data_IF_989740736018
#
_entry.id   IF_989740736018
#
_cell.length_a   1.000
_cell.length_b   1.000
_cell.length_c   1.000
_cell.angle_alpha   90.00
_cell.angle_beta   90.00
_cell.angle_gamma   90.00
#
_symmetry.space_group_name_H-M   'P 1'
#
loop_
_entity.id
_entity.type
_entity.pdbx_description
1 polymer ?
#
# COMPACT_ATOMS: atom_id res chain seq x y z
N UNK A 1 19.28 -43.93 -28.74
CA UNK A 1 19.71 -41.95 -28.33
C UNK A 1 18.60 -40.91 -28.64
N UNK A 2 17.58 -41.52 -29.40
CA UNK A 2 15.97 -40.86 -29.51
C UNK A 2 15.56 -40.26 -27.71
N UNK A 3 15.54 -41.94 -26.90
CA UNK A 3 15.08 -41.67 -25.50
C UNK A 3 15.68 -40.93 -24.60
N UNK A 4 17.26 -40.79 -25.14
CA UNK A 4 17.96 -40.28 -24.09
C UNK A 4 17.81 -37.87 -24.19
N UNK A 5 17.79 -38.17 -25.45
CA UNK A 5 17.32 -36.59 -26.34
C UNK A 5 16.28 -36.13 -26.03
N UNK A 6 14.93 -36.88 -25.99
CA UNK A 6 13.23 -36.84 -25.52
C UNK A 6 13.55 -36.49 -23.95
N UNK A 7 14.39 -37.04 -23.05
CA UNK A 7 14.57 -37.10 -21.46
C UNK A 7 14.98 -35.43 -20.83
N UNK A 8 16.19 -35.60 -21.81
CA UNK A 8 17.13 -33.95 -21.84
C UNK A 8 16.45 -32.99 -22.54
N UNK A 9 15.48 -33.31 -23.23
CA UNK A 9 14.49 -32.40 -23.81
C UNK A 9 13.46 -31.84 -22.91
N UNK A 10 12.71 -32.77 -22.40
CA UNK A 10 11.41 -32.12 -21.31
C UNK A 10 12.50 -31.63 -19.94
N UNK A 11 13.83 -32.59 -19.55
CA UNK A 11 14.41 -31.71 -18.37
C UNK A 11 14.91 -30.09 -18.70
N UNK A 12 15.11 -30.12 -19.55
CA UNK A 12 15.56 -28.86 -19.93
C UNK A 12 14.32 -27.95 -20.44
N UNK A 13 13.39 -28.01 -20.88
CA UNK A 13 12.00 -27.47 -20.77
C UNK A 13 11.13 -27.13 -19.54
N UNK A 14 11.46 -28.46 -18.28
CA UNK A 14 11.04 -28.09 -17.18
C UNK A 14 11.85 -26.66 -16.44
N UNK A 15 13.53 -27.24 -16.47
CA UNK A 15 14.44 -25.81 -16.33
C UNK A 15 14.20 -25.05 -16.58
N UNK A 16 13.92 -24.54 -17.87
CA UNK A 16 13.79 -23.04 -18.40
C UNK A 16 12.68 -22.25 -18.13
N UNK A 17 11.81 -22.65 -18.19
CA UNK A 17 10.59 -22.62 -17.46
C UNK A 17 10.13 -22.37 -15.80
N UNK A 18 11.41 -22.98 -14.94
CA UNK A 18 11.63 -22.80 -13.84
C UNK A 18 12.40 -21.46 -13.32
N UNK A 19 13.14 -21.38 -14.55
CA UNK A 19 14.27 -20.22 -14.35
C UNK A 19 13.11 -18.76 -14.78
N UNK A 20 12.28 -19.15 -15.93
CA UNK A 20 11.60 -17.69 -16.02
C UNK A 20 10.78 -17.27 -15.62
N UNK A 21 9.83 -18.52 -14.46
CA UNK A 21 9.11 -18.08 -13.44
C UNK A 21 10.04 -17.34 -12.34
N UNK A 22 10.95 -18.19 -11.56
CA UNK A 22 12.02 -17.28 -10.47
C UNK A 22 11.95 -16.17 -11.00
N UNK A 23 12.27 -15.14 -12.32
CA UNK A 23 12.66 -14.04 -12.59
C UNK A 23 11.33 -12.95 -12.96
N UNK A 24 10.57 -13.31 -13.57
CA UNK A 24 9.55 -13.13 -13.32
C UNK A 24 9.15 -12.26 -12.02
N UNK A 25 8.93 -13.83 -10.80
CA UNK A 25 8.43 -13.56 -9.42
C UNK A 25 9.46 -12.41 -8.99
N UNK A 26 11.08 -12.20 -8.83
CA UNK A 26 11.87 -11.24 -8.71
C UNK A 26 11.70 -10.24 -8.96
N UNK A 27 11.42 -9.94 -10.23
CA UNK A 27 11.02 -8.59 -10.98
C UNK A 27 9.57 -7.95 -10.58
N UNK A 28 8.92 -9.33 -10.21
CA UNK A 28 7.13 -8.04 -9.77
C UNK A 28 7.57 -7.73 -8.26
N UNK A 29 8.70 -8.83 -7.68
CA UNK A 29 8.43 -8.05 -6.20
C UNK A 29 9.64 -7.01 -5.84
N UNK A 30 10.63 -6.96 -6.92
CA UNK A 30 11.09 -5.80 -7.06
C UNK A 30 10.60 -4.69 -7.29
N UNK A 31 10.04 -4.76 -8.35
CA UNK A 31 9.04 -3.44 -8.76
C UNK A 31 8.12 -3.10 -8.02
N UNK A 32 7.76 -3.90 -6.64
CA UNK A 32 6.37 -3.62 -5.55
C UNK A 32 6.87 -2.77 -4.89
N UNK A 33 7.97 -3.32 -3.79
CA UNK A 33 8.71 -2.70 -3.43
C UNK A 33 9.57 -1.60 -3.73
N UNK A 34 9.58 -1.26 -4.55
CA UNK A 34 10.26 -0.10 -4.92
C UNK A 34 9.56 0.97 -5.06
N UNK A 35 7.96 0.44 -5.63
CA UNK A 35 6.88 1.78 -5.89
C UNK A 35 6.37 1.99 -4.34
N UNK A 36 6.52 1.04 -3.20
CA UNK A 36 5.96 1.14 -1.96
C UNK A 36 7.36 1.90 -1.25
N UNK A 37 8.42 1.72 -1.35
CA UNK A 37 9.26 2.73 -0.63
C UNK A 37 9.69 4.26 -1.47
N UNK A 38 8.71 4.44 -2.48
CA UNK A 38 8.60 5.73 -2.83
C UNK A 38 7.54 6.04 -2.74
N UNK A 39 6.35 5.83 -2.31
CA UNK A 39 4.90 5.95 -1.30
C UNK A 39 5.33 5.99 0.02
N UNK A 40 6.18 5.96 0.57
CA UNK A 40 6.77 6.05 1.91
C UNK A 40 7.49 7.32 1.81
N UNK A 41 8.61 7.79 1.40
CA UNK A 41 9.33 8.38 1.20
C UNK A 41 8.46 9.99 1.18
N UNK A 42 7.67 9.71 -0.19
CA UNK A 42 6.31 10.93 -0.65
C UNK A 42 5.77 10.77 0.37
N UNK A 43 5.40 10.43 1.39
CA UNK A 43 4.63 10.52 2.91
C UNK A 43 5.63 11.20 3.83
N UNK A 44 6.51 10.77 4.10
CA UNK A 44 7.58 11.35 4.93
C UNK A 44 7.85 12.97 4.75
N UNK A 45 8.23 13.30 3.63
CA UNK A 45 8.55 14.04 2.75
C UNK A 45 7.01 15.29 3.04
N UNK A 46 5.76 14.56 3.08
CA UNK A 46 4.61 15.49 3.62
C UNK A 46 4.31 16.15 4.62
N UNK A 47 4.92 14.94 5.53
CA UNK A 47 4.82 15.18 6.96
C UNK A 47 6.20 16.04 7.52
N UNK A 48 7.21 16.22 7.16
CA UNK A 48 8.19 16.67 6.97
C UNK A 48 7.93 18.82 6.72
N UNK A 49 7.39 18.44 5.44
CA UNK A 49 7.31 20.17 5.19
C UNK A 49 5.85 20.34 5.64
N UNK A 50 4.77 19.79 6.18
CA UNK A 50 3.16 19.99 6.05
C UNK A 50 2.75 20.38 5.45
N UNK A 51 2.66 19.22 4.30
CA UNK A 51 1.99 20.11 3.37
C UNK A 51 0.59 19.75 3.07
N UNK A 52 -0.16 20.92 2.81
CA UNK A 52 -1.40 21.25 2.63
C UNK A 52 -1.63 21.22 1.07
N UNK A 53 -0.58 21.60 -0.11
CA UNK A 53 -1.07 21.39 -1.44
C UNK A 53 -0.71 19.98 -2.20
N UNK A 54 -0.55 19.07 -0.97
CA UNK A 54 -0.14 17.49 -2.22
C UNK A 54 1.02 18.03 -3.24
N UNK A 55 2.23 18.68 -2.96
CA UNK A 55 3.20 18.51 -3.21
C UNK A 55 3.72 17.37 -3.81
N UNK A 56 4.25 16.21 -2.71
CA UNK A 56 4.70 15.04 -2.60
C UNK A 56 3.66 14.36 -3.26
N UNK A 57 3.92 13.58 -3.85
CA UNK A 57 3.03 12.60 -4.58
C UNK A 57 3.41 11.54 -5.46
N UNK A 58 2.88 10.58 -6.01
CA UNK A 58 3.38 9.74 -6.89
C UNK A 58 2.19 8.98 -7.96
N UNK A 59 2.32 9.53 -8.99
CA UNK A 59 1.15 9.27 -10.32
C UNK A 59 1.57 8.23 -10.93
N UNK A 60 0.19 7.14 -11.42
CA UNK A 60 0.37 6.23 -11.67
C UNK A 60 0.05 7.13 -13.27
N UNK A 61 0.85 6.72 -14.43
CA UNK A 61 0.60 7.18 -15.67
C UNK A 61 -0.32 6.41 -16.56
N UNK A 62 0.93 5.18 -16.92
CA UNK A 62 -0.06 4.18 -17.66
C UNK A 62 0.43 2.84 -16.67
N UNK A 63 -0.03 1.41 -17.77
CA UNK A 63 0.11 0.15 -17.43
C UNK A 63 1.75 -0.38 -17.00
N UNK A 64 2.92 0.60 -17.26
CA UNK A 64 4.32 0.63 -17.33
C UNK A 64 4.84 1.62 -16.45
N UNK A 65 3.98 2.75 -15.91
CA UNK A 65 5.30 3.96 -15.63
C UNK A 65 4.38 4.45 -14.76
N UNK A 66 5.35 5.05 -13.58
CA UNK A 66 4.98 6.04 -12.98
C UNK A 66 5.45 7.30 -12.40
N UNK A 67 5.21 8.56 -11.45
CA UNK A 67 5.80 9.44 -12.14
C UNK A 67 5.86 9.88 -10.31
N UNK A 68 7.06 10.36 -9.82
CA UNK A 68 7.25 10.49 -8.32
C UNK A 68 7.79 11.93 -8.10
N UNK A 69 7.12 13.08 -7.55
CA UNK A 69 7.21 13.96 -7.16
C UNK A 69 7.13 14.50 -5.45
N UNK A 70 8.43 14.95 -5.14
CA UNK A 70 9.22 14.61 -3.90
C UNK A 70 10.30 15.64 -3.40
N UNK A 71 10.94 15.51 -2.50
CA UNK A 71 12.22 16.14 -2.25
C UNK A 71 13.29 14.64 -2.02
N UNK A 72 14.23 14.74 -3.00
CA UNK A 72 14.96 13.54 -3.14
C UNK A 72 16.43 13.53 -2.31
N UNK A 73 16.81 14.72 -1.97
CA UNK A 73 18.11 15.42 -1.39
C UNK A 73 17.61 15.89 0.08
N UNK A 74 16.90 15.58 -0.05
CA UNK A 74 16.23 16.19 2.00
C UNK A 74 16.39 17.87 2.25
N UNK A 75 16.45 18.91 1.00
CA UNK A 75 17.12 19.69 1.39
C UNK A 75 16.03 20.71 1.47
N UNK A 76 14.76 20.48 1.23
CA UNK A 76 13.88 21.55 2.02
C UNK A 76 12.73 22.09 0.46
N UNK A 77 13.50 22.19 -0.71
CA UNK A 77 12.91 22.07 -1.84
C UNK A 77 11.98 21.01 -2.69
N UNK A 78 11.29 21.18 -3.41
CA UNK A 78 10.61 20.23 -4.20
C UNK A 78 11.53 19.64 -5.59
N UNK A 79 11.95 18.83 -5.81
CA UNK A 79 12.59 18.57 -7.28
C UNK A 79 11.78 18.18 -8.28
N UNK A 80 12.57 17.99 -9.46
CA UNK A 80 12.37 17.54 -10.86
C UNK A 80 11.90 16.45 -10.65
N UNK A 81 9.95 16.03 -10.82
CA UNK A 81 9.28 15.07 -11.40
C UNK A 81 10.27 13.75 -11.79
N UNK A 82 10.75 12.64 -11.23
CA UNK A 82 11.43 11.70 -11.65
C UNK A 82 9.72 10.45 -12.16
N UNK A 83 10.26 9.65 -13.62
CA UNK A 83 9.30 9.51 -14.36
C UNK A 83 10.47 7.46 -13.89
N UNK A 84 9.77 6.58 -13.57
CA UNK A 84 9.99 5.31 -13.31
C UNK A 84 9.43 4.27 -14.14
N UNK A 85 10.07 3.70 -14.85
CA UNK A 85 9.27 2.67 -16.09
C UNK A 85 9.65 1.27 -15.02
N UNK A 86 8.71 0.42 -15.16
CA UNK A 86 8.43 -1.22 -14.57
C UNK A 86 9.32 -2.04 -15.46
N UNK A 87 9.79 -2.79 -14.85
CA UNK A 87 10.94 -3.82 -15.55
C UNK A 87 10.02 -4.59 -16.72
N UNK A 88 10.67 -5.28 -17.32
CA UNK A 88 10.04 -5.85 -18.75
C UNK A 88 9.01 -6.81 -18.06
N UNK A 89 8.15 -6.84 -18.58
CA UNK A 89 6.83 -7.92 -18.04
C UNK A 89 6.17 -7.53 -17.27
N UNK A 90 6.51 -6.42 -16.20
CA UNK A 90 5.67 -6.11 -15.14
C UNK A 90 4.82 -5.05 -15.32
N UNK A 91 3.37 -5.51 -14.94
CA UNK A 91 2.69 -4.45 -15.49
C UNK A 91 1.38 -4.00 -13.94
N UNK A 92 1.06 -2.93 -14.22
CA UNK A 92 0.09 -2.35 -13.32
C UNK A 92 -0.96 -3.62 -13.57
N UNK A 93 -2.26 -3.80 -12.51
CA UNK A 93 -3.50 -4.19 -13.54
C UNK A 93 -4.49 -3.31 -13.10
N UNK A 94 -5.42 -2.58 -14.33
CA UNK A 94 -6.13 -2.07 -14.69
C UNK A 94 -5.25 -0.22 -14.56
N UNK A 95 -4.68 0.07 -14.83
CA UNK A 95 -4.07 1.38 -14.97
C UNK A 95 -4.88 2.19 -15.34
N UNK A 96 -5.92 3.22 -14.92
CA UNK A 96 -6.12 4.39 -14.72
C UNK A 96 -4.99 5.14 -14.28
N UNK A 97 -5.17 7.26 -14.87
CA UNK A 97 -4.04 7.73 -14.28
C UNK A 97 -4.31 8.16 -13.15
N UNK A 98 -4.13 7.85 -12.20
CA UNK A 98 -4.53 7.89 -10.66
C UNK A 98 -3.24 8.61 -9.90
N UNK A 99 -3.34 9.94 -9.12
CA UNK A 99 -2.33 10.53 -8.37
C UNK A 99 -2.50 9.95 -7.02
N UNK A 100 -1.84 9.70 -6.20
CA UNK A 100 -1.73 9.40 -4.33
C UNK A 100 -0.51 10.66 -4.16
N UNK A 101 -1.08 11.41 -3.37
CA UNK A 101 -0.70 11.94 -2.08
C UNK A 101 -0.76 11.83 -0.96
N UNK A 102 -0.13 12.51 0.02
CA UNK A 102 -0.05 12.74 1.15
C UNK A 102 -0.62 14.06 1.46
N UNK A 103 -1.58 14.07 3.01
CA UNK A 103 -1.39 15.34 3.37
C UNK A 103 -0.64 15.85 4.58
N UNK A 104 -0.20 16.88 4.96
CA UNK A 104 0.13 16.92 6.99
C UNK A 104 0.41 16.10 7.72
N UNK A 105 -0.63 15.16 7.93
CA UNK A 105 -0.61 14.06 8.57
C UNK A 105 -0.14 12.90 8.12
N UNK A 106 0.16 12.54 7.08
CA UNK A 106 0.81 11.52 6.49
C UNK A 106 -0.48 10.57 5.93
N UNK A 107 -1.90 11.51 5.83
CA UNK A 107 -2.58 10.32 5.49
C UNK A 107 -2.78 10.26 3.99
N UNK A 108 -3.03 9.49 2.84
CA UNK A 108 -3.65 9.34 1.74
C UNK A 108 -4.70 9.87 1.30
N UNK A 109 -4.43 10.57 0.07
CA UNK A 109 -5.39 11.31 -0.54
C UNK A 109 -5.46 11.37 -1.64
N UNK A 110 -6.63 10.98 -2.58
CA UNK A 110 -6.37 10.83 -3.85
C UNK A 110 -7.57 12.01 -4.42
N UNK A 111 -6.31 12.42 -5.75
CA UNK A 111 -7.21 13.47 -6.01
C UNK A 111 -7.60 12.75 -7.60
N UNK A 112 -8.72 12.52 -7.88
CA UNK A 112 -9.13 12.20 -8.83
C UNK A 112 -9.35 13.60 -10.02
N UNK A 113 -8.35 13.74 -10.41
CA UNK A 113 -8.43 14.80 -11.15
C UNK A 113 -8.76 16.61 -11.22
N UNK A 114 -9.36 16.54 -9.80
CA UNK A 114 -9.78 18.15 -9.40
C UNK A 114 -9.36 18.00 -7.72
N UNK A 115 -9.08 19.55 -7.85
CA UNK A 115 -8.57 20.03 -6.14
C UNK A 115 -9.73 19.76 -5.04
N UNK A 116 -9.89 19.07 -4.30
CA UNK A 116 -10.41 18.90 -3.61
C UNK A 116 -10.41 17.75 -3.20
N UNK A 117 -9.80 17.02 -1.87
CA UNK A 117 -9.24 15.46 -2.09
C UNK A 117 -9.36 15.39 -0.38
N UNK A 118 -10.63 14.63 -0.39
CA UNK A 118 -10.98 13.74 1.21
C UNK A 118 -10.09 12.71 1.27
N UNK A 119 -9.46 12.21 3.05
CA UNK A 119 -9.03 11.14 3.12
C UNK A 119 -9.87 10.25 2.65
N UNK A 120 -9.17 9.05 1.79
CA UNK A 120 -9.76 7.65 1.65
C UNK A 120 -9.53 6.61 2.21
N UNK A 121 -10.49 5.49 2.34
CA UNK A 121 -10.57 4.26 2.37
C UNK A 121 -9.45 3.53 1.82
N UNK A 122 -8.65 2.56 2.98
CA UNK A 122 -7.82 1.91 2.16
C UNK A 122 -7.59 1.40 0.16
N UNK A 123 -6.71 1.95 -0.49
CA UNK A 123 -6.55 1.73 -1.41
C UNK A 123 -5.49 0.72 -1.60
N UNK A 124 -5.84 -0.58 -3.00
CA UNK A 124 -4.95 -1.38 -3.61
C UNK A 124 -4.78 -1.10 -4.57
N UNK A 125 -2.81 -1.20 -4.83
CA UNK A 125 -2.45 -1.01 -6.26
C UNK A 125 -1.64 -2.33 -6.38
N UNK A 126 -2.30 -2.99 -7.52
CA UNK A 126 -1.74 -4.62 -7.93
C UNK A 126 -0.93 -4.55 -9.30
N UNK A 127 0.04 -5.11 -9.08
CA UNK A 127 1.21 -5.56 -10.31
C UNK A 127 1.13 -6.77 -10.33
N UNK A 128 0.97 -7.25 -11.58
CA UNK A 128 1.33 -8.75 -12.49
C UNK A 128 2.37 -8.70 -13.35
N UNK A 129 2.60 -9.92 -13.63
CA UNK A 129 3.42 -10.38 -14.72
C UNK A 129 3.25 -10.81 -16.15
N UNK A 130 3.20 -9.96 -17.28
CA UNK A 130 2.50 -10.81 -18.03
C UNK A 130 3.35 -11.84 -19.25
N UNK A 131 3.23 -13.02 -19.21
CA UNK A 131 3.81 -13.90 -19.97
C UNK A 131 4.15 -15.29 -19.62
N UNK A 132 4.20 -14.82 -17.97
CA UNK A 132 4.33 -16.08 -17.30
C UNK A 132 3.16 -16.82 -16.17
N UNK A 133 3.61 -17.77 -15.86
CA UNK A 133 2.31 -18.89 -14.69
C UNK A 133 2.67 -18.31 -13.50
N UNK A 134 2.97 -16.69 -13.34
CA UNK A 134 3.15 -16.11 -12.27
C UNK A 134 1.66 -16.04 -11.49
N UNK A 135 0.44 -17.34 -10.85
CA UNK A 135 -0.75 -16.44 -10.70
C UNK A 135 -0.92 -15.94 -9.66
N UNK A 136 0.19 -15.17 -9.33
CA UNK A 136 -0.18 -15.05 -7.82
C UNK A 136 0.43 -12.93 -8.01
N UNK A 137 -0.69 -11.87 -7.78
CA UNK A 137 -0.30 -10.56 -8.12
C UNK A 137 0.43 -10.05 -7.09
N UNK A 138 1.23 -9.36 -6.92
CA UNK A 138 2.05 -8.46 -6.22
C UNK A 138 0.73 -7.51 -5.99
N UNK A 139 0.76 -6.72 -4.76
CA UNK A 139 -0.23 -5.76 -4.42
C UNK A 139 0.76 -4.92 -3.14
N UNK A 140 0.76 -3.36 -3.32
CA UNK A 140 0.91 -2.77 -2.41
C UNK A 140 -0.68 -2.26 -1.92
N UNK A 141 -0.86 -2.27 -0.57
CA UNK A 141 -2.22 -1.85 -0.14
C UNK A 141 -1.90 -0.50 0.53
N UNK A 142 -3.07 0.45 1.10
CA UNK A 142 -2.19 1.89 1.38
C UNK A 142 -3.10 2.28 1.94
N UNK A 143 -3.13 2.11 3.68
CA UNK A 143 -4.19 2.47 4.18
C UNK A 143 -4.86 4.26 4.39
N UNK A 144 -6.27 4.27 4.84
CA UNK A 144 -6.26 5.51 5.09
C UNK A 144 -5.65 6.61 5.68
N UNK A 145 -5.19 5.72 6.56
CA UNK A 145 -3.87 6.31 7.94
C UNK A 145 -2.73 6.84 7.06
N UNK A 146 -2.38 5.99 6.15
CA UNK A 146 -1.42 6.26 5.37
C UNK A 146 0.14 4.92 5.56
N UNK A 147 -0.66 4.23 5.73
CA UNK A 147 0.16 3.11 6.28
C UNK A 147 0.76 2.07 4.57
N UNK A 148 1.43 1.85 4.24
CA UNK A 148 2.31 1.16 3.08
C UNK A 148 2.42 -0.49 3.60
N UNK A 149 1.59 -1.21 2.49
CA UNK A 149 1.86 -2.93 3.21
C UNK A 149 2.04 -3.63 2.05
N UNK A 150 2.75 -4.65 1.78
CA UNK A 150 3.13 -5.42 0.83
C UNK A 150 2.23 -6.68 1.07
N UNK A 151 2.09 -7.28 0.19
CA UNK A 151 1.20 -8.50 -0.18
C UNK A 151 1.05 -9.43 -1.55
N UNK A 152 1.90 -10.44 -1.78
CA UNK A 152 2.58 -11.04 -2.85
C UNK A 152 4.06 -10.62 -3.36
N UNK A 153 4.65 -11.45 -3.89
CA UNK A 153 4.68 -12.99 -4.27
C UNK A 153 6.13 -13.31 -3.85
N UNK A 154 5.76 -14.73 -3.93
CA UNK A 154 6.96 -15.93 -3.47
C UNK A 154 8.08 -16.13 -2.33
N UNK A 155 7.89 -16.23 -1.18
CA UNK A 155 8.63 -16.23 -0.62
C UNK A 155 9.33 -17.76 -1.24
N UNK A 156 10.57 -18.18 -1.64
CA UNK A 156 11.09 -19.36 -1.39
C UNK A 156 10.95 -20.13 -0.79
N UNK A 157 10.05 -21.13 -0.60
CA UNK A 157 9.60 -22.27 -0.15
C UNK A 157 11.00 -23.10 -0.49
N UNK A 158 12.24 -23.02 -0.08
CA UNK A 158 12.78 -23.91 0.16
C UNK A 158 12.34 -24.91 1.11
N UNK A 159 11.98 -25.75 0.84
CA UNK A 159 11.51 -26.90 2.04
C UNK A 159 12.25 -26.84 3.38
N UNK A 160 13.77 -26.77 3.13
CA UNK A 160 14.81 -26.70 4.22
C UNK A 160 14.83 -25.50 5.21
N UNK A 161 13.74 -24.29 4.45
CA UNK A 161 13.64 -22.91 5.48
C UNK A 161 12.52 -22.98 5.93
N UNK A 162 12.24 -22.88 6.77
CA UNK A 162 10.83 -22.92 7.62
C UNK A 162 10.43 -21.55 7.69
N UNK A 163 9.29 -21.74 7.09
CA UNK A 163 8.50 -19.92 7.19
C UNK A 163 8.73 -19.14 8.32
N UNK A 164 9.17 -18.18 7.61
CA UNK A 164 9.42 -17.06 9.05
C UNK A 164 8.00 -16.35 8.93
N UNK A 165 7.23 -17.28 9.51
CA UNK A 165 5.86 -16.26 10.02
C UNK A 165 5.87 -15.33 10.88
N UNK A 166 6.28 -13.75 9.92
CA UNK A 166 6.25 -12.74 10.84
C UNK A 166 4.51 -12.32 11.60
N UNK A 167 3.65 -13.31 12.12
CA UNK A 167 2.84 -13.07 12.81
C UNK A 167 3.13 -13.81 14.34
N UNK A 168 2.94 -12.40 15.02
CA UNK A 168 2.58 -12.69 16.97
C UNK A 168 4.03 -12.49 17.30
N UNK A 169 4.26 -11.23 18.18
CA UNK A 169 4.77 -10.61 19.45
C UNK A 169 6.32 -10.57 19.78
N UNK A 170 6.86 -10.04 19.97
CA UNK A 170 8.44 -10.18 20.37
C UNK A 170 8.33 -10.62 21.86
N UNK A 171 9.22 -11.75 22.61
CA UNK A 171 9.41 -12.31 24.16
C UNK A 171 10.38 -11.04 24.00
N UNK A 172 10.85 -10.84 25.33
CA UNK A 172 11.05 -9.59 26.09
C UNK A 172 12.64 -10.56 26.47
N UNK A 173 13.77 -9.74 26.02
CA UNK A 173 15.16 -10.54 26.64
C UNK A 173 16.20 -10.97 25.84
N UNK A 174 16.88 -10.37 24.69
CA UNK A 174 17.62 -10.80 24.29
C UNK A 174 18.97 -9.43 24.13
N UNK A 175 19.94 -8.95 24.91
CA UNK A 175 20.86 -8.35 24.58
C UNK A 175 21.33 -8.41 23.58
N UNK A 176 21.97 -7.27 22.81
CA UNK A 176 22.57 -6.84 21.06
C UNK A 176 23.40 -7.25 21.29
N UNK A 177 23.89 -7.95 20.28
CA UNK A 177 25.43 -8.83 20.13
C UNK A 177 26.55 -6.97 20.32
N UNK A 178 27.52 -7.73 20.08
CA UNK A 178 28.68 -7.06 20.52
C UNK A 178 29.53 -6.22 19.27
N UNK A 179 30.20 -5.50 19.73
CA UNK A 179 30.96 -4.39 18.64
C UNK A 179 32.21 -5.43 18.19
N UNK A 180 32.59 -5.01 17.04
CA UNK A 180 33.69 -5.99 16.66
C UNK A 180 35.19 -5.09 17.05
N UNK A 181 36.30 -5.18 17.68
CA UNK A 181 37.38 -4.41 17.78
C UNK A 181 38.43 -3.32 16.67
N UNK A 182 38.59 -2.21 17.42
CA UNK A 182 38.97 -1.68 16.12
C UNK A 182 40.30 -2.06 15.73
N UNK A 183 40.97 -2.02 14.70
CA UNK A 183 41.79 -2.22 14.04
C UNK A 183 42.82 -1.26 14.40
N UNK A 184 44.68 -1.62 14.42
CA UNK A 184 45.51 -1.08 15.16
C UNK A 184 46.07 0.04 13.85
N UNK A 185 46.93 1.01 14.69
CA UNK A 185 47.06 2.35 13.81
C UNK A 185 48.42 1.81 12.92
N UNK A 186 48.92 1.96 12.10
CA UNK A 186 50.43 1.74 11.52
C UNK A 186 51.00 3.00 11.97
N UNK A 187 52.44 3.16 12.36
CA UNK A 187 53.15 4.71 12.61
C UNK A 187 53.43 5.26 11.22
N UNK A 188 53.84 6.62 11.37
CA UNK A 188 54.78 6.88 9.84
C UNK A 188 56.55 7.10 10.80
N UNK A 189 57.19 7.30 9.91
CA UNK A 189 58.79 6.75 10.14
C UNK A 189 59.11 8.67 10.22
N UNK A 190 59.69 8.74 10.58
CA UNK A 190 61.64 9.64 10.25
C UNK A 190 61.11 11.10 10.43
N UNK A 191 62.26 11.69 11.36
CA UNK A 191 62.84 12.89 12.03
C UNK A 191 63.40 13.71 10.13
N UNK A 192 63.81 14.83 10.26
CA UNK A 192 65.31 15.32 10.75
C UNK A 192 65.46 16.81 11.26
N UNK A 193 67.02 17.01 11.36
CA UNK A 193 67.78 17.52 12.72
C UNK A 193 67.87 18.88 12.55
N UNK A 194 68.25 19.53 13.97
CA UNK A 194 69.43 20.45 14.33
C UNK A 194 68.79 21.60 14.41
N UNK A 195 68.93 22.71 15.83
CA UNK A 195 68.93 23.59 16.44
C UNK A 195 70.48 24.39 15.64
N UNK A 196 70.18 25.36 16.32
CA UNK A 196 71.44 26.73 16.16
C UNK A 196 70.76 27.18 17.65
N UNK A 197 72.29 27.91 18.83
CA UNK A 197 72.08 27.95 19.98
C UNK A 197 71.30 29.27 20.99
N UNK A 198 70.64 29.27 22.08
CA UNK A 198 70.06 30.30 22.34
C UNK A 198 70.65 31.44 23.02
N UNK A 199 70.43 32.60 22.71
CA UNK A 199 70.84 34.42 22.58
C UNK A 199 70.51 34.52 24.36
N UNK A 200 71.39 34.94 25.28
CA UNK A 200 71.28 35.63 26.61
C UNK A 200 69.65 36.28 26.61
N UNK A 201 69.37 35.74 27.70
CA UNK A 201 68.48 36.13 28.47
C UNK A 201 68.57 37.60 29.47
N UNK A 202 67.62 38.86 28.96
CA UNK A 202 67.27 39.91 29.80
C UNK A 202 66.59 39.70 31.36
N UNK A 203 67.15 40.57 32.17
CA UNK A 203 66.87 40.37 33.55
C UNK A 203 65.49 40.86 33.95
N UNK A 204 64.88 40.47 34.81
CA UNK A 204 63.51 40.68 35.08
C UNK A 204 63.84 41.71 35.80
N UNK A 205 62.46 42.74 35.69
CA UNK A 205 61.70 44.15 35.74
C UNK A 205 60.89 44.05 36.64
N UNK A 206 60.66 44.43 37.69
CA UNK A 206 59.73 43.92 38.98
C UNK A 206 58.16 44.38 38.84
N UNK A 207 57.62 43.49 38.89
CA UNK A 207 56.75 42.66 39.12
C UNK A 207 55.47 44.11 40.16
N UNK A 208 54.45 44.89 39.83
CA UNK A 208 53.77 45.59 40.27
C UNK A 208 52.88 44.68 41.18
N UNK A 209 52.26 45.09 42.37
CA UNK A 209 51.83 44.63 43.41
C UNK A 209 50.39 44.26 43.11
N UNK A 210 49.90 43.29 43.67
CA UNK A 210 48.02 43.00 42.84
C UNK A 210 47.46 43.91 43.48
N UNK A 211 46.81 44.28 42.65
CA UNK A 211 45.35 44.86 42.76
C UNK A 211 44.39 44.21 43.30
N UNK A 212 43.40 44.83 44.60
CA UNK A 212 42.54 43.83 45.22
C UNK A 212 41.15 43.62 44.12
N UNK A 213 41.24 41.74 43.75
CA UNK A 213 40.18 41.45 43.45
C UNK A 213 39.12 41.85 43.74
N UNK A 214 37.98 42.06 42.95
CA UNK A 214 36.65 42.29 43.28
C UNK A 214 35.55 41.16 44.42
N UNK A 215 35.21 41.80 45.14
CA UNK A 215 34.49 40.32 45.61
C UNK A 215 33.34 39.91 44.67
N UNK A 216 33.11 38.66 44.80
CA UNK A 216 31.94 38.06 44.02
C UNK A 216 30.77 38.56 44.02
N UNK A 217 30.05 39.12 43.04
CA UNK A 217 28.55 39.60 43.50
C UNK A 217 27.87 38.11 43.90
N UNK A 218 26.45 37.99 44.42
CA UNK A 218 25.89 37.21 45.09
C UNK A 218 24.98 36.36 43.81
N UNK A 219 25.27 35.23 43.14
CA UNK A 219 24.45 34.26 42.19
C UNK A 219 23.17 34.72 42.76
N UNK A 220 22.12 35.26 40.98
CA UNK A 220 20.59 35.29 41.65
C UNK A 220 20.13 34.09 41.90
N UNK A 221 19.34 33.59 43.23
CA UNK A 221 18.91 32.53 43.20
C UNK A 221 17.54 31.93 42.02
N UNK A 222 18.20 30.67 41.73
CA UNK A 222 17.34 29.97 40.60
C UNK A 222 15.80 30.19 41.12
N UNK A 223 14.43 31.23 40.37
CA UNK A 223 13.29 31.04 40.34
C UNK A 223 13.05 29.57 40.28
N UNK A 224 11.82 29.16 41.00
CA UNK A 224 11.44 28.14 40.89
C UNK A 224 9.97 27.80 39.50
N UNK A 225 11.12 27.01 38.84
CA UNK A 225 10.26 26.58 37.59
C UNK A 225 8.85 26.42 37.88
N UNK A 226 7.84 26.49 36.82
CA UNK A 226 6.62 26.80 37.25
C UNK A 226 6.20 24.58 37.05
N UNK A 227 5.54 24.30 37.70
CA UNK A 227 5.19 22.75 37.63
C UNK A 227 4.40 22.78 36.45
N UNK A 228 4.53 22.00 35.79
CA UNK A 228 3.46 21.78 34.29
C UNK A 228 2.31 21.18 34.86
N UNK A 229 1.31 22.47 34.15
CA UNK A 229 -0.11 21.94 34.40
C UNK A 229 -0.26 20.57 33.54
N UNK A 230 -1.22 19.70 34.51
CA UNK A 230 -1.53 18.18 33.97
C UNK A 230 -2.27 18.10 32.87
N UNK A 231 -1.84 18.05 31.58
CA UNK A 231 -2.27 17.43 30.60
C UNK A 231 -3.66 17.12 30.18
N UNK A 232 -4.63 17.68 29.73
CA UNK A 232 -5.91 16.97 29.76
C UNK A 232 -6.10 15.70 28.98
N UNK A 233 -6.96 15.17 29.98
CA UNK A 233 -7.22 13.10 29.50
C UNK A 233 -7.47 13.50 28.10
N UNK A 234 -7.25 13.15 26.97
CA UNK A 234 -8.04 12.99 25.79
C UNK A 234 -9.09 12.13 25.91
N UNK A 235 -9.88 13.32 25.51
CA UNK A 235 -11.54 12.20 25.68
C UNK A 235 -11.88 11.06 24.62
N UNK A 236 -12.42 10.21 25.01
CA UNK A 236 -12.75 8.92 24.22
C UNK A 236 -13.01 9.28 22.78
N UNK A 237 -12.20 8.85 22.16
CA UNK A 237 -12.17 8.59 20.73
C UNK A 237 -13.57 7.92 20.36
N UNK A 238 -14.23 8.44 19.64
CA UNK A 238 -15.91 7.95 18.71
C UNK A 238 -15.72 6.54 18.57
N UNK A 239 -16.29 5.59 19.10
CA UNK A 239 -16.52 4.14 18.80
C UNK A 239 -16.27 4.23 17.08
N UNK A 240 -16.04 3.51 16.04
CA UNK A 240 -15.94 3.67 14.49
C UNK A 240 -17.28 3.32 14.18
N UNK A 241 -18.14 4.26 13.75
CA UNK A 241 -19.21 4.04 12.94
C UNK A 241 -19.00 2.92 12.10
N UNK A 242 -19.87 1.27 12.07
CA UNK A 242 -19.92 0.23 11.55
C UNK A 242 -20.35 0.67 9.66
N UNK A 243 -19.03 0.41 8.97
CA UNK A 243 -19.19 0.47 7.62
C UNK A 243 -20.14 -0.85 7.40
N UNK A 244 -21.62 -0.15 6.94
CA UNK A 244 -22.49 -0.73 6.17
C UNK A 244 -21.96 -1.77 5.49
N UNK A 245 -22.14 -3.54 5.76
CA UNK A 245 -21.99 -4.31 5.17
C UNK A 245 -22.66 -4.53 3.63
N UNK A 246 -22.11 -4.94 2.86
CA UNK A 246 -22.83 -4.83 1.50
C UNK A 246 -24.52 -6.11 1.45
N UNK A 247 -25.08 -4.98 0.98
CA UNK A 247 -26.45 -5.59 1.27
C UNK A 247 -27.27 -5.68 -0.39
N UNK A 248 -27.77 -6.80 -1.09
CA UNK A 248 -28.68 -6.73 -2.13
C UNK A 248 -30.09 -7.34 -1.31
N UNK A 249 -30.93 -5.84 -1.83
CA UNK A 249 -32.42 -6.01 -1.89
C UNK A 249 -33.63 -6.48 -3.32
N UNK A 250 -33.83 -7.58 -3.73
CA UNK A 250 -34.68 -7.36 -4.49
C UNK A 250 -35.90 -7.30 -4.39
N UNK A 251 -36.80 -7.27 -5.38
CA UNK A 251 -38.51 -7.21 -4.63
C UNK A 251 -38.61 -8.59 -3.89
N UNK A 252 -39.90 -8.50 -3.05
CA UNK A 252 -40.24 -10.08 -3.04
C UNK A 252 -40.82 -11.26 -3.82
N UNK A 253 -41.71 -10.52 -4.78
CA UNK A 253 -41.99 -11.35 -6.24
C UNK A 253 -41.90 -10.04 -7.02
N UNK A 254 -41.88 -10.81 -8.49
CA UNK A 254 -42.21 -10.32 -9.71
C UNK A 254 -43.45 -10.84 -10.35
N UNK A 255 -44.60 -9.77 -11.22
CA UNK A 255 -45.98 -10.44 -11.67
C UNK A 255 -45.61 -10.33 -13.19
N UNK A 256 -45.38 -10.90 -14.25
CA UNK A 256 -45.63 -10.73 -15.89
C UNK A 256 -46.48 -10.91 -16.40
N UNK A 257 -46.66 -9.70 -17.46
CA UNK A 257 -47.82 -9.92 -18.05
C UNK A 257 -47.89 -11.11 -18.96
N UNK A 258 -48.75 -11.99 -19.39
CA UNK A 258 -48.82 -13.20 -20.05
C UNK A 258 -48.38 -12.39 -21.86
N UNK A 259 -47.76 -12.98 -22.90
CA UNK A 259 -47.27 -12.36 -24.14
C UNK A 259 -46.55 -11.80 -24.19
N UNK A 260 -46.07 -10.85 -23.20
CA UNK A 260 -45.02 -10.15 -23.68
C UNK A 260 -43.86 -10.74 -23.85
N UNK A 261 -43.49 -11.74 -23.26
CA UNK A 261 -42.53 -12.65 -23.80
C UNK A 261 -40.94 -12.37 -22.72
N UNK A 262 -41.22 -11.30 -22.23
CA UNK A 262 -40.32 -10.83 -21.28
C UNK A 262 -40.52 -10.09 -20.36
N UNK A 263 -39.79 -9.88 -19.11
CA UNK A 263 -40.00 -8.69 -17.89
C UNK A 263 -38.68 -8.51 -17.54
N UNK A 264 -38.69 -7.41 -16.73
CA UNK A 264 -37.59 -7.03 -15.56
C UNK A 264 -37.48 -6.77 -14.08
N UNK A 265 -36.23 -7.70 -13.61
CA UNK A 265 -36.35 -7.45 -12.40
C UNK A 265 -35.39 -6.67 -11.84
N UNK A 266 -35.14 -5.35 -11.29
CA UNK A 266 -34.33 -4.37 -10.50
C UNK A 266 -34.16 -4.93 -9.21
N UNK A 267 -33.04 -5.31 -8.67
CA UNK A 267 -32.15 -5.21 -7.70
C UNK A 267 -31.75 -3.74 -6.94
N UNK A 268 -32.20 -3.61 -6.05
CA UNK A 268 -30.84 -2.34 -4.87
C UNK A 268 -29.84 -3.00 -4.63
N UNK A 269 -29.05 -2.21 -4.47
CA UNK A 269 -27.68 -2.53 -3.56
C UNK A 269 -26.85 -1.55 -2.76
N UNK A 270 -26.36 -1.76 -1.69
CA UNK A 270 -25.64 -1.09 -1.05
C UNK A 270 -24.39 -1.28 -1.17
N UNK A 271 -22.95 -0.58 -1.07
CA UNK A 271 -21.83 -0.50 -0.43
C UNK A 271 -21.36 -1.90 -0.67
N UNK A 272 -21.63 -2.21 -2.27
CA UNK A 272 -20.56 -3.37 -2.91
C UNK A 272 -18.97 -2.77 -3.10
N UNK A 273 -18.44 -3.49 -2.79
CA UNK A 273 -16.99 -3.69 -2.82
C UNK A 273 -16.49 -4.75 -4.28
N UNK A 274 -16.99 -4.04 -5.68
CA UNK A 274 -16.64 -4.75 -6.74
C UNK A 274 -16.78 -6.54 -6.65
N UNK A 275 -18.64 -6.43 -7.10
CA UNK A 275 -18.88 -8.19 -6.68
C UNK A 275 -19.58 -8.48 -7.79
N UNK A 276 -19.57 -9.71 -8.63
CA UNK A 276 -20.57 -10.08 -9.12
C UNK A 276 -21.99 -10.86 -8.70
N UNK A 277 -23.18 -10.38 -9.08
CA UNK A 277 -24.08 -10.72 -8.90
C UNK A 277 -24.14 -11.80 -9.96
N UNK A 278 -24.73 -13.20 -10.06
CA UNK A 278 -25.20 -14.40 -11.02
C UNK A 278 -26.84 -14.47 -10.45
N UNK A 279 -27.56 -14.25 -11.66
CA UNK A 279 -28.70 -14.86 -11.56
C UNK A 279 -29.30 -16.08 -12.23
N UNK A 280 -29.52 -16.85 -11.41
CA UNK A 280 -30.27 -18.17 -11.77
C UNK A 280 -31.42 -18.39 -12.37
N UNK A 281 -32.22 -19.08 -12.66
CA UNK A 281 -33.71 -19.24 -12.77
C UNK A 281 -34.08 -20.83 -12.49
N UNK A 282 -35.06 -21.08 -11.80
CA UNK A 282 -35.95 -22.33 -12.19
C UNK A 282 -37.26 -22.32 -12.46
N UNK A 283 -38.08 -23.16 -12.97
CA UNK A 283 -39.63 -23.46 -13.19
C UNK A 283 -39.88 -23.57 -14.51
N UNK A 284 -40.82 -24.04 -15.05
CA UNK A 284 -41.25 -24.72 -16.72
C UNK A 284 -41.12 -23.29 -17.10
N UNK A 285 -41.26 -22.19 -16.89
CA UNK A 285 -41.85 -21.60 -17.98
C UNK A 285 -41.09 -20.24 -18.46
N UNK A 286 -39.63 -19.85 -17.41
CA UNK A 286 -38.80 -19.07 -17.59
C UNK A 286 -37.84 -19.67 -18.49
N UNK A 287 -37.83 -19.27 -19.74
CA UNK A 287 -36.97 -19.49 -20.76
C UNK A 287 -35.49 -18.63 -20.82
N UNK A 288 -35.12 -17.83 -19.92
CA UNK A 288 -33.56 -17.53 -19.82
C UNK A 288 -33.73 -16.00 -19.82
N UNK A 289 -32.78 -15.36 -18.64
CA UNK A 289 -32.13 -14.35 -17.90
C UNK A 289 -31.34 -13.44 -19.00
N UNK A 290 -30.99 -12.48 -18.98
CA UNK A 290 -30.21 -11.71 -19.61
C UNK A 290 -29.98 -10.32 -18.77
N UNK A 291 -28.74 -9.67 -18.35
CA UNK A 291 -27.45 -10.65 -18.74
C UNK A 291 -27.48 -11.81 -17.20
N UNK A 292 -27.17 -13.16 -17.84
CA UNK A 292 -26.89 -13.92 -16.59
C UNK A 292 -26.08 -13.27 -15.26
N UNK A 293 -25.24 -12.28 -15.53
CA UNK A 293 -24.21 -12.01 -14.46
C UNK A 293 -23.60 -10.47 -14.44
N UNK A 294 -23.73 -9.79 -13.34
CA UNK A 294 -23.17 -8.26 -13.70
C UNK A 294 -22.63 -8.02 -12.38
N UNK A 295 -21.13 -7.30 -12.41
CA UNK A 295 -20.43 -6.77 -12.02
C UNK A 295 -21.02 -5.36 -11.04
N UNK A 296 -20.76 -5.29 -9.69
CA UNK A 296 -21.74 -3.86 -9.20
C UNK A 296 -20.71 -3.45 -7.91
N UNK A 297 -20.45 -2.08 -7.86
CA UNK A 297 -19.46 -1.01 -6.94
C UNK A 297 -20.10 -0.34 -6.93
N UNK A 298 -19.92 0.57 -4.98
CA UNK A 298 -20.96 1.37 -4.45
C UNK A 298 -22.36 0.79 -4.36
N UNK A 299 -23.58 1.94 -4.42
CA UNK A 299 -24.72 1.29 -4.02
C UNK A 299 -25.54 2.32 -5.12
N UNK A 300 -26.35 1.52 -5.55
CA UNK A 300 -26.99 1.83 -6.88
C UNK A 300 -28.13 0.45 -7.15
N UNK A 301 -28.70 0.41 -8.54
CA UNK A 301 -29.28 -0.27 -9.12
C UNK A 301 -29.12 -1.38 -10.16
N UNK A 302 -29.37 -2.55 -10.34
CA UNK A 302 -28.84 -3.47 -11.41
C UNK A 302 -30.34 -4.09 -11.96
N UNK A 303 -30.84 -3.82 -13.32
CA UNK A 303 -32.00 -4.84 -13.53
C UNK A 303 -31.49 -5.96 -14.60
N UNK A 304 -32.55 -7.27 -14.48
CA UNK A 304 -32.03 -8.20 -15.24
C UNK A 304 -33.64 -8.47 -16.24
N UNK A 305 -33.34 -8.66 -17.51
CA UNK A 305 -34.48 -9.28 -18.17
C UNK A 305 -34.80 -10.56 -17.74
N UNK A 306 -35.89 -11.31 -17.80
CA UNK A 306 -36.52 -12.98 -17.61
C UNK A 306 -36.96 -12.74 -19.07
N UNK A 307 -36.87 -13.85 -19.72
CA UNK A 307 -37.84 -14.39 -20.70
C UNK A 307 -38.69 -15.55 -20.30
N UNK A 308 -39.73 -15.67 -21.17
CA UNK A 308 -40.55 -16.45 -20.15
C UNK A 308 -41.82 -17.05 -21.46
N UNK A 309 -42.43 -18.19 -21.67
CA UNK A 309 -42.86 -18.33 -22.07
C UNK A 309 -44.67 -18.56 -22.24
N UNK A 310 -45.44 -18.29 -22.88
CA UNK A 310 -47.32 -17.69 -22.52
C UNK A 310 -47.87 -18.69 -21.40
N UNK A 311 -47.14 -19.28 -20.99
CA UNK A 311 -48.14 -20.51 -19.68
C UNK A 311 -48.11 -19.98 -18.44
N UNK A 312 -49.33 -20.74 -18.03
CA UNK A 312 -49.52 -19.76 -16.53
C UNK A 312 -49.11 -20.52 -15.55
N UNK A 313 -47.74 -20.73 -15.87
CA UNK A 313 -47.14 -21.02 -14.23
C UNK A 313 -46.13 -19.64 -13.85
N UNK A 314 -45.34 -20.74 -12.88
CA UNK A 314 -43.93 -19.53 -12.44
C UNK A 314 -42.85 -19.85 -12.36
N UNK A 315 -41.84 -19.53 -12.11
CA UNK A 315 -40.69 -19.55 -11.33
C UNK A 315 -40.18 -19.20 -10.24
N UNK A 316 -38.80 -19.44 -10.03
CA UNK A 316 -37.55 -18.52 -9.13
C UNK A 316 -36.84 -18.13 -10.00
N UNK A 317 -36.40 -16.81 -9.41
CA UNK A 317 -35.12 -16.22 -9.89
C UNK A 317 -33.90 -15.67 -8.76
N UNK A 318 -32.92 -16.58 -8.95
CA UNK A 318 -31.93 -16.78 -7.34
C UNK A 318 -30.81 -15.87 -7.83
N UNK A 319 -30.52 -14.57 -7.48
CA UNK A 319 -29.57 -14.00 -7.42
C UNK A 319 -28.78 -14.40 -6.20
N UNK A 320 -27.24 -14.35 -6.50
CA UNK A 320 -26.11 -15.08 -5.82
C UNK A 320 -24.99 -13.62 -5.92
N UNK A 321 -24.81 -13.16 -5.05
CA UNK A 321 -23.80 -12.46 -4.53
C UNK A 321 -22.83 -12.83 -3.32
N UNK A 322 -21.39 -13.32 -3.43
CA UNK A 322 -20.87 -14.09 -1.88
C UNK A 322 -20.49 -12.96 -1.36
N UNK A 323 -20.02 -12.04 -1.46
CA UNK A 323 -19.84 -10.75 -0.66
C UNK A 323 -20.88 -9.75 -0.27
N UNK A 324 -22.38 -10.14 -0.92
CA UNK A 324 -23.21 -9.01 -0.71
C UNK A 324 -24.01 -9.79 -0.75
N UNK A 325 -24.76 -9.88 0.87
CA UNK A 325 -26.13 -10.31 1.40
C UNK A 325 -26.45 -11.77 0.92
N UNK A 326 -25.66 -12.52 0.26
CA UNK A 326 -25.57 -13.94 -0.54
C UNK A 326 -26.58 -14.56 -1.27
N UNK A 327 -27.17 -15.33 -1.16
CA UNK A 327 -28.50 -15.60 -2.42
C UNK A 327 -29.66 -15.11 -1.55
N UNK A 328 -30.17 -14.42 -2.70
CA UNK A 328 -31.70 -14.07 -2.84
C UNK A 328 -32.38 -14.48 -3.96
N UNK A 329 -33.93 -15.16 -3.18
CA UNK A 329 -34.94 -15.53 -4.41
C UNK A 329 -35.98 -14.53 -4.25
N UNK A 330 -36.36 -14.14 -5.65
CA UNK A 330 -37.24 -13.72 -6.48
C UNK A 330 -38.70 -14.85 -6.96
N UNK A 331 -40.14 -15.03 -6.64
CA UNK A 331 -40.64 -15.55 -7.19
C UNK A 331 -41.40 -14.80 -8.49
N UNK A 332 -41.61 -15.69 -9.23
CA UNK A 332 -42.18 -15.30 -10.23
C UNK A 332 -43.08 -15.47 -10.98
N UNK A 333 -44.31 -14.99 -11.19
CA UNK A 333 -45.52 -15.25 -11.44
C UNK A 333 -46.02 -14.34 -13.18
N UNK A 334 -46.49 -15.72 -13.98
CA UNK A 334 -46.96 -15.00 -15.04
C UNK A 334 -48.30 -15.00 -15.46
N UNK A 335 -49.11 -13.54 -15.33
CA UNK A 335 -50.89 -13.83 -15.13
C UNK A 335 -51.02 -13.21 -17.02
#
# INVERSE_FOLDING_TARGET
MLIVIAVVAIGASFATMGIASARASMRLTGATREFGEYLEKARLDAIRRRDTTSTARVEILDNTSYRVTMDFDSDGTVDAPRTITLPDGVTFNNATPQTISFNLRGRTIQTLTAPGSAAISNQTVSFTFVGASVNTPANVTLTGSGDVSYSGAFVPTNPEVAALNISANPPPGTPPPGTPPPGTPTEPPTEPPTEPPPTPEPTPTPTPNPTPTPTPTPTPTPTPTPTPTPTPTPSPTPSPTPVGTCQTSPPPSASFTRGAGSGTITLNYENASATTITATYSGNDITGISPASRTISGSGSVTFTVYYNSGNGGGTVTFSAASCGGSKTVAVTIN
#
